data_IF_600623143056
#
_entry.id   IF_600623143056
#
_cell.length_a   1.000
_cell.length_b   1.000
_cell.length_c   1.000
_cell.angle_alpha   90.00
_cell.angle_beta   90.00
_cell.angle_gamma   90.00
#
_symmetry.space_group_name_H-M   'P 1'
#
loop_
_entity.id
_entity.type
_entity.pdbx_description
1 polymer ?
#
# COMPACT_ATOMS: atom_id res chain seq x y z
N UNK A 1 -11.27 -8.67 7.95
CA UNK A 1 -10.23 -7.42 7.89
C UNK A 1 -8.90 -7.82 9.09
N UNK A 2 -7.97 -8.48 8.38
CA UNK A 2 -6.83 -8.97 9.33
C UNK A 2 -5.47 -9.01 8.37
N UNK A 3 -4.51 -9.83 9.02
CA UNK A 3 -3.39 -9.24 8.46
C UNK A 3 -2.88 -9.48 6.58
N UNK A 4 -3.86 -10.51 6.05
CA UNK A 4 -4.00 -10.90 5.00
C UNK A 4 -4.69 -9.40 4.04
N UNK A 5 -5.91 -9.11 4.82
CA UNK A 5 -6.34 -7.53 4.71
C UNK A 5 -6.70 -7.05 4.86
N UNK A 6 -6.00 -5.70 4.81
CA UNK A 6 -5.77 -4.65 6.09
C UNK A 6 -4.42 -4.57 6.53
N UNK A 7 -3.80 -5.49 6.86
CA UNK A 7 -2.43 -5.93 7.10
C UNK A 7 -1.06 -5.02 6.10
N UNK A 8 -1.66 -5.84 4.94
CA UNK A 8 -0.46 -5.34 4.05
C UNK A 8 0.15 -3.64 3.98
N UNK A 9 -0.77 -2.33 4.20
CA UNK A 9 -0.66 -1.31 4.40
C UNK A 9 0.74 -1.30 5.82
N UNK A 10 0.25 -1.75 7.02
CA UNK A 10 0.77 -1.91 7.84
C UNK A 10 2.13 -2.48 7.76
N UNK A 11 2.32 -3.06 7.66
CA UNK A 11 3.56 -4.39 6.81
C UNK A 11 4.66 -3.53 6.40
N UNK A 12 3.75 -2.72 5.10
CA UNK A 12 4.83 -1.96 4.41
C UNK A 12 5.47 -0.96 4.65
N UNK A 13 4.71 -0.12 5.75
CA UNK A 13 5.42 1.18 6.84
C UNK A 13 6.17 0.37 7.67
N UNK A 14 6.10 -0.73 8.08
CA UNK A 14 7.32 -1.63 8.85
C UNK A 14 8.33 -1.60 8.16
N UNK A 15 8.48 -2.09 6.80
CA UNK A 15 9.68 -2.30 5.59
C UNK A 15 10.06 -0.67 5.56
N UNK A 16 9.62 0.09 5.52
CA UNK A 16 9.89 1.76 5.36
C UNK A 16 10.60 2.69 6.58
N UNK A 17 10.10 1.85 7.39
CA UNK A 17 10.71 2.27 8.77
C UNK A 17 12.00 1.76 9.14
N UNK A 18 12.06 0.70 8.51
CA UNK A 18 12.99 -0.41 9.07
C UNK A 18 13.87 0.18 8.07
N UNK A 19 13.91 0.33 6.57
CA UNK A 19 14.92 1.10 5.54
C UNK A 19 15.38 2.15 6.11
N UNK A 20 14.47 3.26 6.87
CA UNK A 20 14.85 4.59 7.28
C UNK A 20 16.05 4.79 8.62
N UNK A 21 15.50 3.87 9.42
CA UNK A 21 16.81 3.21 10.38
C UNK A 21 18.11 3.17 10.00
N UNK A 22 18.25 2.23 8.88
CA UNK A 22 19.50 1.61 8.05
C UNK A 22 19.97 2.70 7.36
N UNK A 23 18.91 3.61 6.87
CA UNK A 23 19.87 4.83 6.36
C UNK A 23 20.09 5.65 7.13
N UNK A 24 19.83 5.97 8.38
CA UNK A 24 21.04 6.29 9.73
C UNK A 24 22.58 6.23 9.50
N UNK A 25 22.97 5.02 8.94
CA UNK A 25 24.58 4.38 8.71
C UNK A 25 24.57 4.03 7.49
N UNK A 26 23.65 4.25 6.42
CA UNK A 26 24.01 3.35 5.21
C UNK A 26 23.43 4.24 4.18
N UNK A 27 23.74 3.97 3.05
CA UNK A 27 23.23 5.20 1.56
C UNK A 27 21.30 4.01 1.64
N UNK A 28 20.80 4.51 0.57
CA UNK A 28 19.65 4.18 0.36
C UNK A 28 19.37 3.14 -0.37
N UNK A 29 20.12 2.63 -0.99
CA UNK A 29 20.45 1.45 -2.24
C UNK A 29 21.15 0.66 -0.98
N UNK A 30 21.80 0.15 -0.55
CA UNK A 30 22.40 -0.62 0.46
C UNK A 30 20.88 -0.47 1.44
N UNK A 31 20.48 0.50 2.52
CA UNK A 31 19.54 0.31 3.15
C UNK A 31 18.36 -0.44 2.52
N UNK A 32 18.05 -0.09 1.71
CA UNK A 32 17.10 -1.23 0.64
C UNK A 32 17.30 -2.62 0.66
N UNK A 33 18.38 -2.73 0.35
CA UNK A 33 18.78 -4.32 0.05
C UNK A 33 18.62 -4.88 1.38
N UNK A 34 19.61 -4.32 2.61
CA UNK A 34 19.27 -4.66 3.50
C UNK A 34 17.83 -5.02 4.55
N UNK A 35 17.10 -3.89 4.30
CA UNK A 35 15.63 -4.08 4.65
C UNK A 35 14.97 -5.11 4.03
N UNK A 36 14.90 -5.52 2.76
CA UNK A 36 14.28 -6.56 1.67
C UNK A 36 14.45 -7.81 2.57
N UNK A 37 16.06 -7.88 2.69
CA UNK A 37 16.39 -9.24 3.36
C UNK A 37 16.00 -9.57 4.78
N UNK A 38 15.66 -8.32 5.73
CA UNK A 38 15.06 -8.72 6.86
C UNK A 38 13.65 -8.93 6.67
N UNK A 39 13.15 -8.11 5.96
CA UNK A 39 11.50 -8.87 5.29
C UNK A 39 11.18 -9.89 5.09
N UNK A 40 12.31 -10.60 4.03
CA UNK A 40 12.15 -11.96 3.66
C UNK A 40 12.56 -13.02 4.74
N UNK A 41 13.34 -12.64 5.73
CA UNK A 41 13.43 -13.86 6.83
C UNK A 41 11.92 -13.83 7.54
N UNK A 42 11.02 -12.68 7.16
CA UNK A 42 9.89 -12.37 8.72
C UNK A 42 8.96 -12.52 7.65
N UNK A 43 8.40 -12.30 6.41
CA UNK A 43 7.53 -12.24 5.66
C UNK A 43 7.16 -13.29 4.66
N UNK A 44 8.81 -13.62 3.99
CA UNK A 44 8.89 -14.35 2.64
C UNK A 44 9.06 -13.42 1.58
N UNK A 45 8.89 -14.20 0.41
CA UNK A 45 9.63 -13.50 -0.61
C UNK A 45 8.42 -12.03 -1.41
N UNK A 46 6.94 -12.55 -0.90
CA UNK A 46 6.00 -11.28 -1.08
C UNK A 46 6.49 -10.24 -0.26
N UNK A 47 6.79 -9.21 -1.45
CA UNK A 47 6.42 -7.85 -0.65
C UNK A 47 5.49 -6.89 -0.57
N UNK A 48 4.64 -6.71 1.04
CA UNK A 48 3.40 -6.09 1.06
C UNK A 48 3.12 -4.46 0.17
N UNK A 49 2.26 -3.98 -0.37
CA UNK A 49 2.61 -2.57 -1.01
C UNK A 49 2.84 -2.40 -2.66
N UNK A 50 3.36 -3.75 -2.89
CA UNK A 50 3.68 -3.70 -4.39
C UNK A 50 2.71 -4.66 -4.97
N UNK A 51 2.71 -4.92 -6.45
CA UNK A 51 1.73 -5.59 -7.19
C UNK A 51 0.27 -5.37 -6.83
N UNK A 52 -0.56 -5.74 -7.78
CA UNK A 52 -1.87 -5.58 -7.62
C UNK A 52 -2.72 -7.29 -8.19
N UNK A 53 -3.80 -7.63 -7.49
CA UNK A 53 -4.34 -8.52 -8.08
C UNK A 53 -5.02 -8.38 -9.76
N UNK A 54 -5.72 -7.27 -9.38
CA UNK A 54 -6.70 -6.68 -10.75
C UNK A 54 -6.23 -5.65 -11.41
N UNK A 55 -5.52 -4.53 -10.77
CA UNK A 55 -4.40 -3.55 -11.31
C UNK A 55 -3.58 -3.96 -11.86
N UNK A 56 -3.57 -3.88 -12.91
CA UNK A 56 -2.19 -3.83 -14.11
C UNK A 56 -1.73 -3.14 -15.20
N UNK A 57 -0.83 -3.05 -15.71
CA UNK A 57 0.41 -2.69 -14.98
C UNK A 57 0.57 -2.13 -13.57
N UNK A 58 -0.02 -0.99 -13.63
CA UNK A 58 0.36 -0.14 -12.47
C UNK A 58 -1.21 -0.17 -11.58
N UNK A 59 -1.49 0.29 -10.36
CA UNK A 59 -2.50 0.83 -9.48
C UNK A 59 -2.21 2.04 -9.58
N UNK A 60 -3.44 2.64 -10.90
CA UNK A 60 -4.21 4.33 -10.70
C UNK A 60 -3.72 4.86 -9.62
N UNK A 61 -4.15 4.53 -8.83
CA UNK A 61 -4.39 5.27 -7.41
C UNK A 61 -2.37 5.72 -6.84
N UNK A 62 -1.94 4.65 -6.51
CA UNK A 62 -0.44 5.13 -6.14
C UNK A 62 0.19 6.49 -6.69
N UNK A 63 0.36 6.41 -8.13
CA UNK A 63 0.88 7.81 -8.77
C UNK A 63 0.37 8.61 -8.49
N UNK A 64 -1.35 8.95 -8.37
CA UNK A 64 -1.81 10.19 -7.32
C UNK A 64 -1.26 10.71 -6.76
N UNK A 65 -1.45 9.49 -5.08
CA UNK A 65 -0.72 9.75 -4.02
C UNK A 65 0.54 10.28 -3.97
N UNK A 66 1.50 9.60 -4.53
CA UNK A 66 2.58 9.94 -4.62
C UNK A 66 3.05 11.30 -4.85
N UNK A 67 2.16 12.01 -6.12
CA UNK A 67 2.30 13.20 -6.51
C UNK A 67 2.13 14.03 -5.75
N UNK A 68 0.96 13.85 -4.64
CA UNK A 68 0.47 15.12 -3.74
C UNK A 68 2.05 14.36 -2.64
N UNK A 69 2.66 13.78 -2.23
CA UNK A 69 3.88 13.47 -1.26
C UNK A 69 4.74 14.49 -1.75
N UNK A 70 5.23 14.18 -3.25
CA UNK A 70 6.11 14.64 -3.66
C UNK A 70 5.83 17.12 -3.94
N UNK A 71 4.61 16.97 -4.13
CA UNK A 71 4.05 18.53 -3.93
C UNK A 71 4.39 19.01 -2.20
N UNK A 72 3.92 17.75 -1.39
CA UNK A 72 4.17 18.20 0.23
C UNK A 72 5.27 18.38 0.54
N UNK A 73 6.24 17.52 -0.18
CA UNK A 73 7.67 17.65 0.36
C UNK A 73 8.18 19.14 -0.20
N UNK A 74 8.12 19.41 -1.56
CA UNK A 74 8.30 20.76 -2.13
C UNK A 74 7.83 21.64 -1.60
N UNK A 75 6.99 21.73 -0.66
CA UNK A 75 6.26 23.03 0.15
C UNK A 75 6.79 22.49 1.21
N UNK A 76 7.35 21.80 1.83
CA UNK A 76 8.34 21.59 3.34
C UNK A 76 7.36 21.18 4.12
N UNK A 77 6.04 20.27 4.29
CA UNK A 77 5.08 20.03 5.05
C UNK A 77 5.63 18.60 5.16
N UNK A 78 6.24 17.96 4.62
CA UNK A 78 6.60 16.30 5.05
C UNK A 78 8.23 16.31 3.92
N UNK A 79 8.97 15.37 4.50
CA UNK A 79 10.18 15.18 4.17
C UNK A 79 10.34 14.75 2.65
N UNK A 80 9.71 14.21 2.40
CA UNK A 80 10.00 13.12 1.28
C UNK A 80 10.86 11.76 1.10
N UNK A 81 11.48 11.87 2.48
CA UNK A 81 12.32 10.58 2.34
C UNK A 81 11.78 9.22 2.13
N UNK A 82 10.33 9.15 2.73
CA UNK A 82 9.56 7.53 2.46
C UNK A 82 8.99 7.24 1.11
N UNK A 83 8.86 8.99 0.65
CA UNK A 83 8.65 8.81 -1.08
C UNK A 83 9.97 8.20 -1.83
N UNK A 84 11.35 8.63 -1.64
CA UNK A 84 12.59 7.97 -2.32
C UNK A 84 12.74 6.62 -1.85
N UNK A 85 12.26 6.14 -0.59
CA UNK A 85 12.23 4.72 -0.31
C UNK A 85 11.17 3.62 -0.51
N UNK A 86 10.30 3.99 -0.57
CA UNK A 86 8.99 3.56 -1.60
C UNK A 86 9.47 2.91 -3.10
N UNK A 87 9.91 4.17 -3.76
CA UNK A 87 10.22 4.28 -4.86
C UNK A 87 11.85 3.40 -5.53
N UNK A 88 12.49 3.71 -4.77
CA UNK A 88 13.49 2.01 -4.47
C UNK A 88 13.48 1.19 -4.01
N UNK A 89 12.29 0.70 -2.81
CA UNK A 89 12.22 -0.63 -3.09
C UNK A 89 11.47 -1.14 -4.29
N UNK A 90 10.41 -0.62 -4.75
CA UNK A 90 9.81 -0.58 -6.46
C UNK A 90 10.98 -0.53 -7.12
N UNK A 91 12.15 -0.45 -7.10
CA UNK A 91 13.26 -0.17 -8.25
C UNK A 91 13.80 -1.49 -7.77
N UNK A 92 14.36 -1.87 -6.59
CA UNK A 92 14.90 -3.12 -6.19
C UNK A 92 13.92 -4.52 -6.13
N UNK A 93 13.04 -4.50 -5.69
CA UNK A 93 12.43 -5.70 -5.95
C UNK A 93 12.55 -5.88 -7.67
N UNK A 94 11.71 -5.48 -8.63
CA UNK A 94 12.29 -5.26 -9.80
C UNK A 94 13.50 -5.85 -10.61
N UNK A 95 14.40 -5.17 -9.91
CA UNK A 95 15.53 -5.61 -10.05
C UNK A 95 15.62 -7.70 -10.26
N UNK A 96 15.45 -7.56 -8.69
CA UNK A 96 15.57 -9.15 -8.31
C UNK A 96 14.79 -10.06 -8.83
N UNK A 97 13.44 -9.50 -9.44
CA UNK A 97 12.73 -10.13 -10.11
C UNK A 97 13.13 -10.69 -11.92
N UNK A 98 14.25 -10.46 -12.04
CA UNK A 98 14.81 -10.78 -13.53
C UNK A 98 14.23 -9.31 -14.28
N UNK A 99 14.45 -8.17 -13.66
CA UNK A 99 13.97 -6.85 -13.90
C UNK A 99 12.83 -6.53 -14.61
N UNK A 100 12.10 -7.15 -14.00
CA UNK A 100 10.38 -7.72 -14.14
C UNK A 100 9.40 -6.30 -13.40
N UNK A 101 9.22 -5.08 -14.00
CA UNK A 101 8.45 -4.29 -12.95
C UNK A 101 7.46 -4.93 -12.29
N UNK A 102 7.37 -4.06 -11.27
CA UNK A 102 6.49 -4.69 -9.89
C UNK A 102 5.81 -2.96 -9.50
N UNK A 103 4.45 -2.58 -9.79
CA UNK A 103 4.11 -1.06 -9.26
C UNK A 103 3.99 -1.07 -7.54
N UNK A 104 4.34 -0.20 -7.10
CA UNK A 104 3.72 -0.01 -6.12
C UNK A 104 1.96 0.28 -5.45
N UNK A 105 1.43 -0.65 -5.13
CA UNK A 105 0.10 0.00 -5.24
C UNK A 105 -0.35 0.49 -3.84
N UNK A 106 -1.94 0.58 -4.13
CA UNK A 106 -2.76 1.79 -2.85
C UNK A 106 -2.24 1.28 -1.59
N UNK A 107 -1.96 0.02 -0.78
CA UNK A 107 -1.20 0.23 0.34
C UNK A 107 0.52 0.48 0.41
N UNK A 108 1.02 0.64 -0.58
CA UNK A 108 2.75 0.49 -0.48
C UNK A 108 2.32 2.28 -0.72
N UNK A 109 1.53 3.14 -1.36
CA UNK A 109 1.37 4.61 -1.52
C UNK A 109 0.72 4.88 0.11
N UNK A 110 0.12 4.60 0.63
CA UNK A 110 -0.34 5.08 1.73
C UNK A 110 0.22 5.11 2.74
N UNK A 111 1.12 3.72 2.63
CA UNK A 111 2.29 3.68 4.06
C UNK A 111 3.18 4.84 3.59
N UNK A 112 3.61 4.71 2.68
CA UNK A 112 4.99 6.20 2.50
C UNK A 112 3.77 7.60 2.77
N UNK A 113 2.66 7.92 2.73
CA UNK A 113 2.35 9.01 3.50
C UNK A 113 1.82 8.84 4.97
N UNK A 114 1.80 7.36 5.62
CA UNK A 114 1.63 7.88 7.18
C UNK A 114 3.03 7.36 7.54
N UNK A 115 3.75 6.98 7.27
CA UNK A 115 5.07 7.37 7.80
C UNK A 115 6.11 8.54 7.25
N UNK A 116 5.83 9.50 6.49
CA UNK A 116 6.01 10.84 6.19
C UNK A 116 5.17 11.88 7.10
N UNK A 117 4.05 11.22 7.96
CA UNK A 117 3.19 11.46 8.93
C UNK A 117 3.92 11.62 10.35
N UNK A 118 4.60 10.27 10.69
CA UNK A 118 5.50 10.08 11.73
C UNK A 118 4.35 9.23 12.49
N UNK A 119 3.48 8.47 11.11
CA UNK A 119 2.35 7.27 11.99
C UNK A 119 3.17 6.10 12.19
N UNK A 120 3.11 5.41 13.52
CA UNK A 120 3.25 4.25 13.67
C UNK A 120 2.93 3.08 12.71
N UNK A 121 3.73 2.10 12.58
CA UNK A 121 3.24 1.14 11.16
C UNK A 121 1.71 0.34 12.20
N UNK A 122 1.54 0.10 13.36
CA UNK A 122 0.08 -0.32 13.21
C UNK A 122 -0.56 0.51 13.61
N UNK A 123 -0.97 1.65 13.31
CA UNK A 123 -1.90 2.76 13.26
C UNK A 123 -2.36 3.04 11.37
N UNK A 124 -1.49 2.68 10.94
CA UNK A 124 -1.61 2.40 9.43
C UNK A 124 -3.23 1.70 9.05
N UNK A 125 -2.89 0.51 9.77
CA UNK A 125 -4.21 -0.76 9.78
C UNK A 125 -5.37 -0.27 10.18
N UNK A 126 -5.41 0.61 11.54
CA UNK A 126 -6.80 1.33 11.76
C UNK A 126 -6.94 2.59 10.66
N UNK A 127 -5.75 2.93 10.34
CA UNK A 127 -6.74 4.22 9.01
C UNK A 127 -6.90 2.91 7.79
N UNK A 128 -6.85 2.56 7.65
CA UNK A 128 -7.05 1.70 6.30
C UNK A 128 -8.46 1.03 6.80
N UNK A 129 -8.79 0.67 8.41
CA UNK A 129 -9.87 0.09 8.35
C UNK A 129 -11.32 1.18 8.35
N UNK A 130 -10.50 2.69 9.12
CA UNK A 130 -11.47 3.75 9.14
C UNK A 130 -12.20 4.18 7.86
N UNK A 131 -10.63 4.77 7.17
CA UNK A 131 -11.15 4.98 5.57
C UNK A 131 -12.07 3.56 4.83
N UNK A 132 -12.29 2.32 5.07
CA UNK A 132 -12.93 1.72 5.03
C UNK A 132 -14.58 1.45 5.03
N UNK A 133 -14.42 1.66 6.53
CA UNK A 133 -16.04 1.65 7.03
C UNK A 133 -16.84 2.54 6.73
N UNK A 134 -16.41 3.53 6.00
CA UNK A 134 -17.93 4.52 5.29
C UNK A 134 -18.02 3.65 4.00
N UNK A 135 -17.55 2.71 3.59
CA UNK A 135 -18.08 1.98 1.88
C UNK A 135 -18.42 0.79 2.42
N UNK A 136 -18.02 0.36 3.76
CA UNK A 136 -19.14 -0.83 4.41
C UNK A 136 -20.13 -0.67 5.06
N UNK A 137 -20.52 0.81 5.41
CA UNK A 137 -21.70 1.18 5.82
C UNK A 137 -22.57 1.53 4.74
N UNK A 138 -22.15 1.95 4.01
CA UNK A 138 -22.75 2.48 2.68
C UNK A 138 -23.28 1.21 1.81
N UNK A 139 -22.67 0.78 1.61
CA UNK A 139 -23.01 -0.70 0.74
C UNK A 139 -23.14 -1.54 2.14
N UNK A 140 -23.12 -1.57 2.86
CA UNK A 140 -24.04 -2.19 4.37
C UNK A 140 -25.84 -1.80 3.96
N UNK A 141 -26.20 -0.75 4.41
CA UNK A 141 -27.56 -0.13 4.19
C UNK A 141 -27.99 -0.26 2.63
N UNK A 142 -27.28 0.10 1.80
CA UNK A 142 -27.58 0.10 0.01
C UNK A 142 -28.01 -2.04 -0.17
N UNK A 143 -27.47 -2.33 0.49
CA UNK A 143 -27.94 -3.74 0.51
C UNK A 143 -29.23 -4.69 1.50
N UNK A 144 -29.25 -3.91 2.49
CA UNK A 144 -31.00 -3.91 3.27
C UNK A 144 -31.98 -3.29 2.96
N UNK A 145 -31.63 -2.26 1.97
CA UNK A 145 -32.47 -1.64 1.06
C UNK A 145 -33.20 -2.29 -0.02
N UNK A 146 -32.34 -2.90 -0.59
CA UNK A 146 -32.56 -4.36 -1.43
C UNK A 146 -32.72 -5.36 -1.39
N UNK A 147 -33.36 -5.65 -0.18
CA UNK A 147 -33.36 -6.73 0.41
C UNK A 147 -33.53 -7.84 0.37
N UNK A 148 -32.10 -8.21 -0.55
CA UNK A 148 -31.25 -9.08 -0.79
C UNK A 148 -30.60 -9.94 0.02
N UNK A 149 -30.63 -11.28 0.40
CA UNK A 149 -29.49 -12.26 1.12
C UNK A 149 -28.02 -11.95 0.66
N UNK A 150 -27.21 -12.02 1.51
CA UNK A 150 -26.23 -11.70 1.36
C UNK A 150 -25.07 -13.37 1.21
N UNK A 151 -24.99 -14.04 0.50
CA UNK A 151 -24.63 -15.15 -0.23
C UNK A 151 -23.03 -15.47 -0.78
N UNK A 152 -22.22 -14.42 0.00
CA UNK A 152 -20.85 -14.34 -0.21
C UNK A 152 -20.55 -13.75 -1.79
N UNK A 153 -19.44 -13.76 -1.99
CA UNK A 153 -18.40 -13.32 -3.19
C UNK A 153 -19.33 -13.33 -4.26
N UNK A 154 -19.64 -13.02 -5.39
CA UNK A 154 -20.23 -13.07 -6.63
C UNK A 154 -19.05 -13.49 -7.54
N UNK A 155 -19.24 -14.92 -8.55
CA UNK A 155 -18.34 -14.82 -9.57
C UNK A 155 -18.25 -13.92 -10.25
N UNK A 156 -17.03 -13.97 -10.73
CA UNK A 156 -16.51 -12.69 -11.95
C UNK A 156 -17.92 -12.45 -13.10
N UNK A 157 -18.06 -13.64 -13.31
CA UNK A 157 -18.72 -13.61 -14.71
C UNK A 157 -20.32 -13.56 -14.79
N UNK A 158 -20.79 -12.84 -13.34
CA UNK A 158 -21.92 -12.63 -13.04
C UNK A 158 -22.29 -11.25 -12.51
N UNK A 159 -20.83 -10.69 -12.03
CA UNK A 159 -20.53 -9.16 -11.48
C UNK A 159 -21.60 -7.91 -12.52
N UNK A 160 -22.46 -7.37 -11.44
CA UNK A 160 -23.44 -5.99 -12.28
C UNK A 160 -22.43 -5.01 -12.65
N UNK A 161 -22.48 -4.41 -14.28
CA UNK A 161 -22.11 -3.23 -14.76
C UNK A 161 -22.46 -2.38 -13.60
N UNK A 162 -21.42 -1.42 -13.10
CA UNK A 162 -21.94 -0.44 -13.17
C UNK A 162 -22.34 0.10 -13.73
N UNK A 163 -23.63 1.19 -13.45
CA UNK A 163 -24.17 2.13 -14.66
C UNK A 163 -23.98 3.54 -13.85
N UNK A 164 -23.70 4.67 -14.21
CA UNK A 164 -23.97 5.75 -13.61
C UNK A 164 -24.98 6.53 -14.15
N UNK A 165 -26.05 7.07 -12.65
CA UNK A 165 -27.11 7.72 -13.14
C UNK A 165 -26.79 8.83 -13.46
#
# INVERSE_FOLDING_TARGET
LGDVHGGAGEQCAELYNDVAKIMEKEDIDIAVIQGLDKWREKYGEIVSGFGHRFHKPVDPRAPLLMSKVREAAENNVVSGVFADIGEKVQEEIGKQRGNKPIAMNIDGATAVIFCELGFPAPLSRGLFCLSRSVGILAHGWEQMQMGGRNKGPMPPSILPTYKSN
#
